data_IF_405398464481
#
_entry.id   IF_405398464481
#
_cell.length_a   1.000
_cell.length_b   1.000
_cell.length_c   1.000
_cell.angle_alpha   90.00
_cell.angle_beta   90.00
_cell.angle_gamma   90.00
#
_symmetry.space_group_name_H-M   'P 1'
#
loop_
_entity.id
_entity.type
_entity.pdbx_description
1 polymer ?
#
# COMPACT_ATOMS: atom_id res chain seq x y z
N UNK A 1 1.24 -58.20 36.74
CA UNK A 1 1.57 -56.81 36.32
C UNK A 1 2.86 -56.52 35.04
N UNK A 2 2.22 -56.83 34.26
CA UNK A 2 2.18 -55.22 32.88
C UNK A 2 3.27 -55.01 32.75
N UNK A 3 4.06 -56.06 31.73
CA UNK A 3 4.73 -55.07 30.43
C UNK A 3 5.91 -54.01 29.88
N UNK A 4 6.76 -54.81 29.69
CA UNK A 4 8.14 -54.64 28.81
C UNK A 4 7.70 -53.59 28.08
N UNK A 5 9.01 -53.73 26.93
CA UNK A 5 9.29 -53.27 25.60
C UNK A 5 8.82 -51.67 25.31
N UNK A 6 10.40 -51.34 25.23
CA UNK A 6 10.53 -51.08 23.66
C UNK A 6 10.15 -49.86 22.94
N UNK A 7 10.73 -49.09 22.75
CA UNK A 7 10.48 -47.48 22.24
C UNK A 7 11.40 -47.67 20.98
N UNK A 8 10.94 -48.43 19.68
CA UNK A 8 10.60 -48.78 18.43
C UNK A 8 9.90 -47.95 17.42
N UNK A 9 11.14 -47.21 17.21
CA UNK A 9 10.63 -46.29 15.72
C UNK A 9 9.08 -45.81 15.11
N UNK A 10 9.22 -44.69 14.91
CA UNK A 10 8.89 -44.20 13.33
C UNK A 10 8.92 -43.04 12.75
N UNK A 11 10.35 -42.90 11.56
CA UNK A 11 9.81 -42.20 11.05
C UNK A 11 8.40 -41.63 9.98
N UNK A 12 8.22 -40.22 9.69
CA UNK A 12 7.90 -39.86 8.60
C UNK A 12 6.90 -38.74 8.29
N UNK A 13 7.37 -37.61 7.19
CA UNK A 13 6.33 -36.72 6.46
C UNK A 13 6.38 -35.16 7.32
N UNK A 14 6.86 -34.35 6.25
CA UNK A 14 7.06 -33.24 6.58
C UNK A 14 6.19 -32.97 5.37
N UNK A 15 5.02 -32.61 5.30
CA UNK A 15 3.98 -32.12 4.23
C UNK A 15 3.51 -30.94 3.94
N UNK A 16 3.63 -30.08 3.26
CA UNK A 16 3.83 -28.57 3.74
C UNK A 16 2.03 -27.80 4.02
N UNK A 17 2.05 -26.97 4.94
CA UNK A 17 1.18 -26.77 5.11
C UNK A 17 0.53 -25.36 4.79
N UNK A 18 -0.55 -25.21 3.79
CA UNK A 18 -0.99 -24.53 3.16
C UNK A 18 -1.83 -23.75 4.05
N UNK A 19 -1.97 -22.61 5.24
CA UNK A 19 -2.52 -22.17 6.36
C UNK A 19 -3.56 -21.10 5.56
N UNK A 20 -4.63 -21.24 4.93
CA UNK A 20 -5.68 -20.56 4.77
C UNK A 20 -6.84 -19.94 6.04
N UNK A 21 -6.19 -18.84 6.28
CA UNK A 21 -6.61 -17.74 7.65
C UNK A 21 -7.87 -17.61 6.68
N UNK A 22 -9.23 -18.23 7.07
CA UNK A 22 -10.17 -17.25 7.10
C UNK A 22 -10.68 -17.12 8.73
N UNK A 23 -10.50 -15.82 8.50
CA UNK A 23 -11.46 -15.36 10.24
C UNK A 23 -12.70 -14.34 10.03
N UNK A 24 -13.32 -15.17 10.55
CA UNK A 24 -14.44 -14.36 10.53
C UNK A 24 -14.55 -13.89 12.15
N UNK A 25 -14.51 -12.25 12.19
CA UNK A 25 -15.09 -10.93 13.08
C UNK A 25 -16.27 -10.58 12.50
N UNK A 26 -16.98 -11.03 13.69
CA UNK A 26 -18.17 -9.91 14.20
C UNK A 26 -17.22 -9.22 15.20
N UNK A 27 -16.84 -7.91 14.60
CA UNK A 27 -16.29 -6.93 15.38
C UNK A 27 -17.24 -5.75 15.89
N UNK A 28 -16.98 -5.01 16.59
CA UNK A 28 -17.75 -3.51 16.67
C UNK A 28 -17.34 -3.07 15.38
N UNK A 29 -18.26 -2.42 14.86
CA UNK A 29 -17.98 -1.74 13.59
C UNK A 29 -16.52 -1.01 13.09
N UNK A 30 -15.88 -0.12 14.42
CA UNK A 30 -14.99 0.34 14.46
C UNK A 30 -13.23 -0.37 14.49
N UNK A 31 -13.50 -1.68 15.37
CA UNK A 31 -12.22 -2.52 15.20
C UNK A 31 -12.02 -3.31 14.12
N UNK A 32 -12.75 -3.50 13.32
CA UNK A 32 -12.61 -3.79 11.89
C UNK A 32 -12.35 -2.94 11.18
N UNK A 33 -12.47 -1.88 10.85
CA UNK A 33 -12.29 -0.51 10.61
C UNK A 33 -10.47 -0.10 10.42
N UNK A 34 -10.06 -0.17 11.93
CA UNK A 34 -8.81 0.03 12.66
C UNK A 34 -8.03 -0.59 12.18
N UNK A 35 -8.60 -2.40 12.17
CA UNK A 35 -7.81 -3.45 11.76
C UNK A 35 -7.46 -3.00 10.24
N UNK A 36 -8.26 -3.00 8.85
CA UNK A 36 -8.23 -2.58 8.18
C UNK A 36 -7.75 -1.01 7.36
N UNK A 37 -7.58 -0.05 8.36
CA UNK A 37 -6.60 0.78 7.96
C UNK A 37 -4.80 0.69 8.36
N UNK A 38 -4.90 -0.39 9.45
CA UNK A 38 -3.29 -0.71 9.40
C UNK A 38 -3.04 -1.63 8.28
N UNK A 39 -3.86 -2.58 8.04
CA UNK A 39 -3.64 -3.36 6.70
C UNK A 39 -2.80 -2.58 5.24
N UNK A 40 -3.74 -1.59 5.22
CA UNK A 40 -3.78 -0.38 4.06
C UNK A 40 -2.77 0.08 4.49
N UNK A 41 -2.02 0.99 5.42
CA UNK A 41 -1.21 1.37 5.96
C UNK A 41 0.56 0.88 6.22
N UNK A 42 0.33 -0.14 6.16
CA UNK A 42 1.57 -0.93 6.53
C UNK A 42 1.74 -1.46 4.58
N UNK A 43 0.66 -1.73 3.78
CA UNK A 43 1.08 -1.94 2.27
C UNK A 43 1.50 -0.81 1.63
N UNK A 44 0.70 0.37 2.90
CA UNK A 44 1.68 1.89 1.55
C UNK A 44 2.98 1.88 2.01
N UNK A 45 3.80 1.22 3.11
CA UNK A 45 4.71 1.36 3.61
C UNK A 45 5.56 0.94 2.37
N UNK A 46 5.03 -0.86 1.94
CA UNK A 46 6.24 -1.23 0.81
C UNK A 46 5.80 -0.72 -0.61
N UNK A 47 4.90 -0.80 -1.06
CA UNK A 47 4.44 0.55 -2.00
C UNK A 47 3.14 1.54 -2.00
N UNK A 48 3.96 2.62 -2.94
CA UNK A 48 3.10 3.98 -2.94
C UNK A 48 1.52 3.83 -3.56
N UNK A 49 1.15 2.69 -3.80
CA UNK A 49 -0.01 2.69 -4.66
C UNK A 49 -0.60 1.22 -3.77
N UNK A 50 -1.99 1.12 -3.14
CA UNK A 50 -3.02 0.14 -2.68
C UNK A 50 -4.06 0.30 -3.75
N UNK A 51 -4.92 -0.69 -4.23
CA UNK A 51 -5.94 -1.35 -4.50
C UNK A 51 -6.38 -1.91 -3.88
N UNK A 52 -7.81 -2.00 -2.84
CA UNK A 52 -8.58 -3.04 -2.34
C UNK A 52 -9.22 -3.76 -3.08
N UNK A 53 -9.32 -4.95 -2.58
CA UNK A 53 -10.03 -6.24 -3.37
C UNK A 53 -11.42 -5.64 -3.73
N UNK A 54 -12.10 -5.06 -3.02
CA UNK A 54 -13.65 -4.56 -3.20
C UNK A 54 -13.60 -3.66 -4.23
N UNK A 55 -12.74 -3.25 -4.83
CA UNK A 55 -12.19 -1.65 -5.42
C UNK A 55 -11.78 -1.93 -6.73
N UNK A 56 -10.98 -3.49 -7.43
CA UNK A 56 -10.37 -4.11 -8.23
C UNK A 56 -11.14 -3.83 -9.61
N UNK A 57 -12.85 -3.43 -9.84
CA UNK A 57 -13.55 -2.88 -11.14
C UNK A 57 -12.64 -1.41 -10.85
N UNK A 58 -12.39 -0.87 -9.84
CA UNK A 58 -12.40 0.76 -10.21
C UNK A 58 -10.75 1.39 -10.42
N UNK A 59 -9.64 0.81 -10.65
CA UNK A 59 -8.45 0.57 -11.00
C UNK A 59 -8.07 -1.28 -11.18
N UNK A 60 -7.20 -1.06 -12.27
CA UNK A 60 -6.77 -3.04 -12.63
C UNK A 60 -5.49 -2.86 -12.39
N UNK A 61 -4.98 -4.04 -11.85
CA UNK A 61 -3.38 -4.27 -11.02
C UNK A 61 -2.30 -3.82 -12.22
N UNK A 62 -2.41 -4.03 -13.05
CA UNK A 62 -1.59 -3.28 -14.29
C UNK A 62 -1.38 -1.50 -14.37
N UNK A 63 -2.27 -1.00 -14.13
CA UNK A 63 -2.63 0.19 -14.07
C UNK A 63 -2.53 1.21 -12.48
N UNK A 64 -2.58 -0.08 -11.71
CA UNK A 64 -1.97 0.43 -10.03
C UNK A 64 -0.56 -0.20 -10.30
N UNK A 65 -0.27 -1.42 -10.69
CA UNK A 65 1.66 -1.20 -10.77
C UNK A 65 2.32 -0.23 -11.44
N UNK A 66 1.95 0.97 -12.56
CA UNK A 66 2.27 1.36 -13.57
C UNK A 66 2.30 2.86 -12.61
N UNK A 67 1.31 3.24 -11.73
CA UNK A 67 0.92 4.14 -10.60
C UNK A 67 2.02 3.95 -9.82
N UNK A 68 2.37 2.77 -9.24
CA UNK A 68 3.61 2.49 -8.23
C UNK A 68 4.79 3.15 -8.91
N UNK A 69 5.46 2.34 -9.94
CA UNK A 69 6.75 2.18 -10.30
C UNK A 69 6.62 4.20 -10.66
N UNK A 70 5.66 5.04 -11.37
CA UNK A 70 6.16 6.08 -11.46
C UNK A 70 6.43 7.03 -10.44
N UNK A 71 5.34 6.36 -9.19
CA UNK A 71 5.71 7.58 -7.90
C UNK A 71 7.36 6.93 -7.49
N UNK A 72 7.66 5.86 -7.16
CA UNK A 72 9.02 5.12 -6.81
C UNK A 72 9.97 5.79 -7.46
N UNK A 73 9.54 5.98 -9.01
CA UNK A 73 11.04 6.43 -10.30
C UNK A 73 11.13 8.05 -9.98
N UNK A 74 10.42 8.59 -9.57
CA UNK A 74 10.40 9.98 -8.63
C UNK A 74 10.77 10.57 -7.67
N UNK A 75 10.97 9.00 -6.91
CA UNK A 75 11.38 9.26 -5.35
C UNK A 75 10.74 9.76 -4.50
N UNK A 76 9.42 10.13 -5.25
CA UNK A 76 8.57 11.40 -4.23
C UNK A 76 7.57 11.02 -3.11
N UNK A 77 7.27 11.50 -2.10
CA UNK A 77 6.61 10.93 -0.71
C UNK A 77 5.00 10.98 -1.16
N UNK A 78 4.54 10.43 -2.33
CA UNK A 78 3.31 10.41 -2.99
C UNK A 78 2.28 9.10 -2.59
N UNK A 79 1.00 8.66 -2.22
CA UNK A 79 0.30 7.21 -1.27
C UNK A 79 -0.91 7.60 -2.27
N UNK A 80 -1.14 6.70 -2.50
CA UNK A 80 -2.42 6.91 -3.43
C UNK A 80 -3.24 5.60 -2.75
N UNK A 81 -4.72 5.61 -2.43
CA UNK A 81 -5.21 4.18 -1.57
C UNK A 81 -7.00 4.40 -2.29
N UNK A 82 -7.43 3.08 -3.48
CA UNK A 82 -8.40 3.10 -3.82
C UNK A 82 -8.99 1.87 -3.40
N UNK A 83 -10.00 2.81 -2.70
CA UNK A 83 -10.99 2.12 -1.83
C UNK A 83 -12.80 2.01 -2.18
N UNK A 84 -13.39 0.94 -1.90
CA UNK A 84 -14.88 0.58 -2.51
C UNK A 84 -15.79 1.74 -1.44
N UNK A 85 -17.05 2.07 -2.12
CA UNK A 85 -17.82 3.24 -1.95
C UNK A 85 -18.36 2.65 -0.46
N UNK A 86 -18.41 3.47 0.52
CA UNK A 86 -18.94 3.57 1.69
C UNK A 86 -17.74 3.00 2.55
N UNK A 87 -16.67 2.75 2.44
CA UNK A 87 -15.78 2.78 3.27
C UNK A 87 -15.36 3.80 4.34
N UNK A 88 -15.07 3.59 5.61
CA UNK A 88 -15.12 4.67 6.71
C UNK A 88 -14.14 5.04 6.38
N UNK A 89 -14.46 6.48 6.73
CA UNK A 89 -13.62 7.73 6.33
C UNK A 89 -13.20 8.55 7.93
N UNK A 90 -13.73 8.18 8.86
CA UNK A 90 -13.81 8.67 9.86
C UNK A 90 -12.24 8.63 10.22
N UNK A 91 -11.59 9.62 10.57
CA UNK A 91 -9.89 9.70 10.68
C UNK A 91 -9.07 8.73 9.81
N UNK A 92 -10.18 8.95 8.57
CA UNK A 92 -9.27 7.96 7.60
C UNK A 92 -7.80 8.47 7.62
N UNK A 93 -8.07 10.15 6.81
CA UNK A 93 -5.93 10.35 6.56
C UNK A 93 -4.83 10.10 7.96
N UNK A 94 -5.53 10.97 9.16
CA UNK A 94 -4.87 10.40 10.36
C UNK A 94 -4.72 9.28 10.51
N UNK A 95 -5.64 8.31 10.15
CA UNK A 95 -5.28 6.75 10.82
C UNK A 95 -3.79 6.30 9.75
N UNK A 96 -4.34 6.66 8.17
CA UNK A 96 -2.94 6.00 7.43
C UNK A 96 -1.79 6.86 7.81
N UNK A 97 -1.61 8.15 7.93
CA UNK A 97 -0.76 8.66 8.06
C UNK A 97 0.47 8.20 9.45
N UNK A 98 -0.73 7.56 10.40
CA UNK A 98 -0.05 7.47 11.38
C UNK A 98 0.59 5.41 11.40
N UNK A 99 -0.58 4.64 10.49
CA UNK A 99 -0.06 3.45 10.38
C UNK A 99 0.96 3.27 8.89
N UNK A 100 0.78 3.77 8.40
CA UNK A 100 1.79 4.09 7.46
C UNK A 100 3.29 4.79 8.17
N UNK A 101 3.16 5.99 8.56
CA UNK A 101 4.50 6.34 9.42
C UNK A 101 5.37 6.90 8.82
N UNK A 102 4.99 7.17 7.44
CA UNK A 102 6.12 8.00 6.57
C UNK A 102 5.13 9.54 5.75
N UNK A 103 6.14 10.73 6.49
CA UNK A 103 5.86 11.49 5.84
C UNK A 103 5.04 11.93 4.41
N UNK A 104 4.28 12.50 4.27
CA UNK A 104 3.61 12.03 2.61
C UNK A 104 2.61 12.82 2.03
N UNK A 105 2.25 12.89 0.97
CA UNK A 105 0.38 13.20 0.33
C UNK A 105 0.61 11.70 0.22
N UNK A 106 -1.29 12.14 0.88
CA UNK A 106 -1.95 11.01 0.51
C UNK A 106 -3.27 11.02 -0.20
N UNK A 107 -3.69 10.60 -1.27
CA UNK A 107 -4.55 10.78 -2.00
C UNK A 107 -5.21 9.33 -1.65
N UNK A 108 -6.80 9.44 -1.54
CA UNK A 108 -7.45 8.34 -1.34
C UNK A 108 -8.78 8.79 -2.51
N UNK A 109 -9.17 7.34 -3.40
CA UNK A 109 -10.26 7.50 -4.34
C UNK A 109 -11.35 6.53 -3.23
N UNK A 110 -12.45 7.07 -2.72
CA UNK A 110 -13.60 6.24 -2.70
C UNK A 110 -14.51 6.09 -3.25
N UNK A 111 -14.61 4.73 -3.72
CA UNK A 111 -15.72 5.06 -5.16
C UNK A 111 -15.55 5.70 -6.04
N UNK A 112 -16.69 6.71 -5.79
CA UNK A 112 -16.81 8.31 -6.95
C UNK A 112 -16.49 9.36 -6.46
N UNK A 113 -15.76 9.18 -5.45
CA UNK A 113 -15.38 10.57 -4.81
C UNK A 113 -13.84 10.74 -4.25
N UNK A 114 -13.11 11.52 -4.75
CA UNK A 114 -11.71 11.79 -4.10
C UNK A 114 -11.39 12.83 -3.48
N UNK A 115 -10.67 12.61 -1.89
CA UNK A 115 -9.84 13.40 -1.44
C UNK A 115 -8.09 13.59 -1.33
N UNK A 116 -7.40 14.15 -0.72
CA UNK A 116 -6.47 13.99 -0.54
C UNK A 116 -5.56 14.78 0.75
N UNK A 117 -4.84 14.87 1.43
CA UNK A 117 -4.08 15.25 2.93
C UNK A 117 -3.00 15.20 2.80
N UNK A 118 -2.15 16.08 2.90
CA UNK A 118 -0.09 15.87 2.89
C UNK A 118 0.04 16.32 4.64
N UNK A 119 1.20 16.25 5.32
CA UNK A 119 1.49 16.76 6.23
C UNK A 119 1.97 18.45 5.19
N UNK A 120 2.04 19.40 6.41
CA UNK A 120 2.60 20.43 5.77
C UNK A 120 3.88 20.58 5.35
N UNK A 121 4.55 19.81 5.60
CA UNK A 121 6.22 20.29 5.38
C UNK A 121 6.14 19.57 3.42
N UNK A 122 5.98 18.67 3.23
CA UNK A 122 5.52 18.32 1.83
C UNK A 122 4.35 19.13 1.16
N UNK A 123 3.61 19.43 1.66
CA UNK A 123 2.36 20.32 0.07
C UNK A 123 1.68 21.10 1.59
N UNK A 124 1.19 22.53 1.53
CA UNK A 124 0.46 23.58 2.24
C UNK A 124 -0.85 22.99 1.74
N UNK A 125 -1.59 23.45 2.77
CA UNK A 125 -3.20 23.02 2.57
C UNK A 125 -3.65 23.20 0.99
N UNK A 126 -3.62 24.23 0.43
CA UNK A 126 -3.48 25.91 -0.40
C UNK A 126 -3.44 24.36 -1.43
N UNK A 127 -2.10 23.99 -2.01
CA UNK A 127 -1.35 23.23 -2.62
C UNK A 127 -2.20 21.89 -2.95
N UNK A 128 -2.38 21.27 -1.95
CA UNK A 128 -3.48 19.98 -1.25
C UNK A 128 -5.17 19.94 -2.31
N UNK A 129 -5.61 21.29 -1.63
CA UNK A 129 -6.79 21.82 -2.53
C UNK A 129 -6.75 22.07 -3.84
N UNK A 130 -5.73 22.36 -4.46
CA UNK A 130 -5.50 22.93 -5.87
C UNK A 130 -5.73 21.00 -6.59
N UNK A 131 -4.93 20.43 -6.04
CA UNK A 131 -4.51 18.86 -6.46
C UNK A 131 -6.19 18.38 -6.25
N UNK A 132 -6.64 18.61 -5.48
CA UNK A 132 -7.92 17.08 -5.15
C UNK A 132 -9.09 17.95 -6.61
N UNK A 133 -9.12 19.74 -6.66
CA UNK A 133 -9.96 20.39 -7.38
C UNK A 133 -9.48 19.93 -8.67
N UNK A 134 -8.15 20.01 -9.09
CA UNK A 134 -7.83 19.39 -10.70
C UNK A 134 -7.96 17.94 -10.42
N UNK A 135 -7.85 16.91 -10.29
CA UNK A 135 -8.32 15.69 -10.25
C UNK A 135 -9.89 15.30 -10.00
N UNK A 136 -10.65 16.02 -9.34
CA UNK A 136 -12.10 15.99 -9.63
C UNK A 136 -12.69 16.70 -11.29
N UNK A 137 -11.95 17.15 -11.73
CA UNK A 137 -12.37 17.61 -13.05
C UNK A 137 -11.97 16.53 -14.16
N UNK A 138 -10.97 15.47 -13.86
CA UNK A 138 -10.37 14.63 -14.54
C UNK A 138 -11.70 13.67 -14.84
N UNK A 139 -11.53 12.24 -16.36
CA UNK A 139 -12.35 11.57 -16.49
C UNK A 139 -12.78 10.28 -15.88
N UNK A 140 -12.38 9.25 -16.80
CA UNK A 140 -12.28 8.22 -15.16
C UNK A 140 -11.42 7.81 -13.80
N UNK A 141 -11.30 6.78 -13.36
CA UNK A 141 -10.90 6.55 -12.09
C UNK A 141 -9.15 6.92 -12.61
N UNK A 142 -8.32 5.71 -14.02
CA UNK A 142 -7.39 5.75 -14.28
C UNK A 142 -6.54 7.40 -14.48
N UNK A 143 -7.45 8.32 -15.26
CA UNK A 143 -7.21 9.22 -15.69
C UNK A 143 -7.18 10.28 -14.52
N UNK A 144 -7.99 10.44 -13.43
CA UNK A 144 -8.20 11.25 -12.23
C UNK A 144 -6.59 10.92 -11.35
N UNK A 145 -6.61 9.09 -11.10
CA UNK A 145 -5.55 9.09 -10.48
C UNK A 145 -3.70 9.35 -11.10
N UNK A 146 -4.22 9.16 -12.48
CA UNK A 146 -2.53 9.68 -13.58
C UNK A 146 -2.17 11.60 -13.16
N UNK A 147 -3.28 12.16 -13.26
CA UNK A 147 -3.72 13.57 -13.08
C UNK A 147 -2.65 13.56 -11.94
N UNK A 148 -4.00 13.42 -11.31
CA UNK A 148 -3.36 13.82 -9.57
C UNK A 148 -1.81 13.44 -9.20
N UNK A 149 -1.64 12.20 -9.61
CA UNK A 149 -0.27 11.91 -9.68
C UNK A 149 0.86 12.95 -10.05
N UNK A 150 0.61 13.32 -11.27
CA UNK A 150 1.89 14.32 -12.16
C UNK A 150 1.64 15.35 -11.54
N UNK A 151 0.73 15.77 -10.94
CA UNK A 151 0.51 17.01 -10.53
C UNK A 151 1.41 17.35 -9.30
N UNK A 152 0.63 16.52 -8.39
CA UNK A 152 1.81 16.19 -7.33
C UNK A 152 3.01 16.28 -6.80
N UNK A 153 3.55 15.29 -8.39
CA UNK A 153 4.85 15.07 -8.37
C UNK A 153 6.23 15.89 -9.09
N UNK A 154 5.13 17.50 -9.27
CA UNK A 154 5.52 18.66 -9.84
C UNK A 154 5.74 19.83 -8.47
N UNK A 155 4.60 19.28 -7.74
CA UNK A 155 4.44 20.36 -6.41
C UNK A 155 5.19 19.79 -4.78
N UNK A 156 4.86 18.73 -4.60
CA UNK A 156 5.21 18.26 -3.43
C UNK A 156 6.81 18.04 -2.95
N UNK A 157 7.17 18.00 -1.53
CA UNK A 157 8.76 18.43 -1.23
C UNK A 157 8.77 16.78 -0.43
N UNK A 158 10.02 16.29 -0.47
CA UNK A 158 10.64 15.48 0.30
C UNK A 158 11.18 13.84 -0.25
N UNK A 159 11.65 12.94 0.05
CA UNK A 159 11.70 11.94 -0.26
C UNK A 159 11.47 10.76 0.01
N UNK A 160 10.81 10.03 -0.80
CA UNK A 160 10.30 8.35 -1.01
C UNK A 160 11.37 7.88 0.69
N UNK A 161 10.67 6.82 1.06
CA UNK A 161 10.88 5.89 1.66
C UNK A 161 11.89 5.04 1.59
N UNK A 162 13.00 4.44 2.16
CA UNK A 162 13.92 3.99 1.59
C UNK A 162 13.69 2.37 1.35
N UNK A 163 12.29 1.92 1.71
CA UNK A 163 11.98 0.63 1.54
C UNK A 163 11.31 0.79 -0.13
N UNK A 164 11.22 1.34 -0.99
CA UNK A 164 10.68 1.90 -2.16
C UNK A 164 11.97 1.61 -3.20
N UNK A 165 13.21 1.88 -2.64
CA UNK A 165 14.73 1.77 -3.10
C UNK A 165 15.11 0.28 -3.43
N UNK A 166 13.98 -0.55 -2.85
CA UNK A 166 14.22 -2.13 -2.92
C UNK A 166 14.42 -3.09 -4.53
N UNK A 167 13.76 -2.21 -5.31
CA UNK A 167 13.46 -3.06 -6.99
C UNK A 167 14.80 -2.40 -7.85
N UNK A 168 15.77 -1.50 -7.12
CA UNK A 168 16.58 -1.13 -8.78
C UNK A 168 18.14 -1.38 -8.63
N UNK A 169 18.46 -2.90 -7.47
CA UNK A 169 19.55 -3.63 -6.92
C UNK A 169 19.76 -4.48 -8.47
N UNK A 170 20.00 -3.84 -9.58
CA UNK A 170 20.89 -4.48 -10.77
C UNK A 170 22.37 -5.41 -10.49
N UNK A 171 21.57 -6.69 -10.20
CA UNK A 171 22.34 -7.44 -10.24
C UNK A 171 23.56 -7.32 -10.74
N UNK A 172 25.22 -7.05 -10.24
CA UNK A 172 26.09 -7.11 -10.42
C UNK A 172 26.82 -7.96 -11.20
N UNK A 173 26.34 -8.62 -12.03
CA UNK A 173 26.54 -10.14 -13.19
C UNK A 173 28.74 -10.01 -13.90
N UNK A 174 28.80 -8.94 -12.84
CA UNK A 174 30.74 -8.22 -12.98
C UNK A 174 31.19 -8.78 -11.65
N UNK A 175 32.38 -9.86 -11.99
CA UNK A 175 33.44 -10.06 -11.36
C UNK A 175 33.32 -11.33 -10.20
N UNK A 176 32.78 -12.74 -10.68
CA UNK A 176 33.54 -13.89 -9.88
C UNK A 176 35.08 -13.52 -9.67
N UNK A 177 35.81 -13.24 -8.74
CA UNK A 177 36.90 -13.16 -8.34
C UNK A 177 37.36 -14.88 -7.94
N UNK A 178 37.17 -15.82 -9.03
CA UNK A 178 38.48 -17.28 -8.53
C UNK A 178 39.59 -16.84 -8.13
N UNK A 179 40.31 -16.69 -6.53
CA UNK A 179 41.51 -16.50 -6.90
C UNK A 179 42.47 -18.25 -6.88
N UNK A 180 43.00 -18.53 -7.71
CA UNK A 180 43.29 -19.53 -7.80
C UNK A 180 45.08 -19.23 -7.13
#
# INVERSE_FOLDING_TARGET
MKDARAQVLIRLLIAPVIAALAVLMAGAPGAQAATDVSEIGAALRESPVYVDPAASDLLSDADADALADKIEDAGEPVFVAVLPAGYPTDNLFQNLRTETGITGLYGVRLGDEFDARADSSVLSRQGVNNLVTAAQGAGDTKAQLNDFVDDALRSVRGSAPSSWDSGNAGVPTGALITAG
#
